data_IF_584017116768
#
_entry.id   IF_584017116768
#
_cell.length_a   1.000
_cell.length_b   1.000
_cell.length_c   1.000
_cell.angle_alpha   90.00
_cell.angle_beta   90.00
_cell.angle_gamma   90.00
#
_symmetry.space_group_name_H-M   'P 1'
#
loop_
_entity.id
_entity.type
_entity.pdbx_description
1 polymer ?
#
# COMPACT_ATOMS: atom_id res chain seq x y z
N UNK A 1 16.06 -9.04 -4.96
CA UNK A 1 15.70 -10.82 -4.06
C UNK A 1 14.42 -9.64 -3.20
N UNK A 2 13.72 -11.12 -2.43
CA UNK A 2 12.51 -10.79 -2.26
C UNK A 2 12.80 -11.35 -0.27
N UNK A 3 13.79 -11.24 0.09
CA UNK A 3 14.50 -11.76 1.35
C UNK A 3 14.17 -11.09 2.32
N UNK A 4 13.08 -11.44 3.73
CA UNK A 4 12.21 -10.69 4.30
C UNK A 4 10.57 -10.57 3.99
N UNK A 5 10.53 -10.98 2.82
CA UNK A 5 9.07 -11.36 2.66
C UNK A 5 8.25 -12.24 3.53
N UNK A 6 6.98 -12.29 3.61
CA UNK A 6 6.53 -12.95 5.22
C UNK A 6 6.14 -14.29 4.59
N UNK A 7 5.51 -14.46 3.12
CA UNK A 7 5.05 -15.20 2.39
C UNK A 7 4.88 -15.30 1.04
N UNK A 8 5.87 -15.86 0.23
CA UNK A 8 5.62 -15.79 -1.19
C UNK A 8 4.78 -15.93 -2.20
N UNK A 9 4.06 -17.25 -1.74
CA UNK A 9 2.92 -17.19 -2.18
C UNK A 9 1.49 -16.17 -2.33
N UNK A 10 2.14 -14.98 -1.89
CA UNK A 10 1.00 -14.01 -1.52
C UNK A 10 1.53 -13.28 -3.49
N UNK A 11 2.45 -13.33 -3.68
CA UNK A 11 2.70 -12.82 -4.88
C UNK A 11 2.30 -13.89 -5.93
N UNK A 12 1.87 -13.18 -7.05
CA UNK A 12 1.37 -13.83 -8.49
C UNK A 12 2.81 -13.40 -9.41
N UNK A 13 2.93 -12.27 -9.60
CA UNK A 13 4.24 -11.94 -9.96
C UNK A 13 5.11 -10.48 -9.79
N UNK A 14 6.63 -10.28 -10.21
CA UNK A 14 7.13 -9.38 -9.96
C UNK A 14 7.38 -8.70 -11.79
N UNK A 15 6.83 -7.52 -11.64
CA UNK A 15 7.17 -6.73 -12.85
C UNK A 15 8.11 -5.78 -12.93
N UNK A 16 8.89 -5.40 -13.63
CA UNK A 16 10.06 -4.32 -13.73
C UNK A 16 9.07 -3.04 -14.66
N UNK A 17 9.37 -1.86 -14.51
CA UNK A 17 8.81 -0.89 -15.79
C UNK A 17 9.97 0.22 -15.48
N UNK A 18 9.76 0.45 -16.89
CA UNK A 18 10.32 1.77 -17.08
C UNK A 18 9.77 3.07 -16.83
N UNK A 19 10.18 4.12 -16.16
CA UNK A 19 9.36 5.17 -16.07
C UNK A 19 10.50 6.38 -17.00
N UNK A 20 9.13 6.93 -18.08
CA UNK A 20 9.70 8.06 -18.94
C UNK A 20 9.21 9.50 -18.24
N UNK A 21 10.39 10.01 -17.51
CA UNK A 21 9.96 11.46 -16.81
C UNK A 21 9.74 11.82 -15.74
N UNK A 22 9.52 12.69 -15.22
CA UNK A 22 9.09 13.04 -13.89
C UNK A 22 8.53 11.67 -12.86
N UNK A 23 8.40 11.43 -11.68
CA UNK A 23 7.94 10.50 -10.63
C UNK A 23 6.12 10.43 -10.52
N UNK A 24 5.40 9.85 -11.82
CA UNK A 24 4.28 9.71 -11.63
C UNK A 24 3.66 8.34 -12.16
N UNK A 25 2.54 7.36 -11.57
CA UNK A 25 2.16 6.52 -12.10
C UNK A 25 1.54 6.43 -12.98
N UNK A 26 0.95 7.78 -13.96
CA UNK A 26 1.00 7.87 -15.13
C UNK A 26 2.36 7.66 -16.08
N UNK A 27 2.95 8.28 -15.78
CA UNK A 27 4.61 8.03 -16.67
C UNK A 27 4.74 6.46 -16.89
N UNK A 28 4.27 5.76 -16.95
CA UNK A 28 4.82 4.35 -16.93
C UNK A 28 4.69 3.57 -18.21
N UNK A 29 6.15 3.30 -18.47
CA UNK A 29 6.47 3.01 -19.98
C UNK A 29 6.05 1.33 -19.91
N UNK A 30 5.76 0.96 -20.93
CA UNK A 30 5.87 -0.93 -21.52
C UNK A 30 6.48 -1.67 -20.15
N UNK A 31 5.81 -2.55 -19.42
CA UNK A 31 6.34 -3.19 -18.90
C UNK A 31 7.65 -3.61 -19.16
N UNK A 32 8.72 -4.04 -18.63
CA UNK A 32 10.01 -4.36 -19.81
C UNK A 32 10.65 -5.82 -19.66
N UNK A 33 10.08 -6.72 -17.90
CA UNK A 33 10.10 -8.05 -18.01
C UNK A 33 9.18 -8.17 -16.61
N UNK A 34 9.02 -9.10 -16.39
CA UNK A 34 7.99 -9.93 -15.06
C UNK A 34 8.03 -11.29 -15.28
N UNK A 35 8.47 -11.80 -13.91
CA UNK A 35 8.71 -13.00 -13.23
C UNK A 35 7.94 -13.48 -12.28
N UNK A 36 8.20 -14.87 -12.07
CA UNK A 36 7.62 -15.77 -10.99
C UNK A 36 7.98 -15.44 -9.48
N UNK A 37 7.63 -15.09 -8.40
CA UNK A 37 8.13 -15.16 -6.89
C UNK A 37 9.26 -16.03 -6.78
N UNK A 38 10.27 -15.47 -6.46
CA UNK A 38 11.26 -16.24 -5.88
C UNK A 38 12.40 -15.37 -4.91
N UNK A 39 13.18 -15.73 -3.90
CA UNK A 39 13.47 -15.72 -3.06
C UNK A 39 14.93 -14.82 -3.88
N UNK A 40 15.52 -15.67 -5.05
CA UNK A 40 15.82 -14.61 -5.64
C UNK A 40 16.02 -14.83 -7.00
N UNK A 41 15.01 -13.54 -7.61
CA UNK A 41 15.19 -13.54 -9.31
C UNK A 41 16.14 -12.66 -10.24
N UNK A 42 15.90 -13.12 -11.36
CA UNK A 42 16.92 -12.14 -12.34
C UNK A 42 15.48 -11.93 -13.09
N UNK A 43 15.86 -10.45 -13.66
CA UNK A 43 14.84 -9.77 -14.43
C UNK A 43 16.18 -9.57 -16.44
N UNK A 44 15.86 -10.38 -16.68
CA UNK A 44 16.96 -10.45 -17.91
C UNK A 44 16.31 -9.82 -19.20
N UNK A 45 15.91 -9.09 -18.82
CA UNK A 45 15.96 -7.74 -20.16
C UNK A 45 16.97 -6.71 -20.65
N UNK A 46 17.25 -6.86 -21.70
CA UNK A 46 18.16 -5.58 -22.39
C UNK A 46 17.44 -4.17 -22.49
N UNK A 47 18.09 -3.82 -21.62
CA UNK A 47 17.80 -1.86 -21.30
C UNK A 47 18.52 -1.26 -21.46
N UNK A 48 18.36 -0.25 -22.71
CA UNK A 48 19.15 0.49 -23.12
C UNK A 48 19.25 1.76 -22.05
N UNK A 49 20.33 1.84 -21.27
CA UNK A 49 20.51 3.04 -20.32
C UNK A 49 20.71 4.18 -20.99
N UNK A 50 20.47 5.29 -20.63
CA UNK A 50 20.69 6.78 -20.96
C UNK A 50 21.40 7.31 -20.08
N UNK A 51 22.17 8.25 -21.12
CA UNK A 51 23.55 8.46 -20.48
C UNK A 51 23.43 9.75 -19.40
N UNK A 52 22.38 9.87 -18.74
CA UNK A 52 21.90 10.57 -17.83
C UNK A 52 21.06 9.82 -15.93
N UNK A 53 20.14 9.72 -16.43
CA UNK A 53 19.18 9.50 -15.43
C UNK A 53 18.21 8.07 -15.83
N UNK A 54 18.08 6.65 -15.82
CA UNK A 54 17.33 5.72 -15.98
C UNK A 54 16.20 5.44 -14.79
N UNK A 55 15.16 5.80 -15.06
CA UNK A 55 14.08 5.44 -13.30
C UNK A 55 13.96 4.36 -14.03
N UNK A 56 13.98 3.04 -13.01
CA UNK A 56 12.96 1.51 -12.91
C UNK A 56 12.21 1.31 -12.24
N UNK A 57 11.08 1.35 -12.10
CA UNK A 57 10.64 0.82 -10.53
C UNK A 57 9.94 -1.02 -10.81
N UNK A 58 10.51 -1.36 -9.45
CA UNK A 58 9.97 -2.60 -9.42
C UNK A 58 8.67 -2.69 -8.49
N UNK A 59 7.31 -3.67 -9.33
CA UNK A 59 5.95 -3.81 -8.72
C UNK A 59 5.60 -5.15 -8.89
N UNK A 60 5.05 -5.71 -7.12
CA UNK A 60 4.19 -6.43 -7.14
C UNK A 60 3.12 -6.90 -7.01
N UNK A 61 2.46 -8.06 -8.07
CA UNK A 61 0.88 -7.92 -7.81
C UNK A 61 0.69 -9.28 -6.92
N UNK A 62 0.02 -8.63 -5.82
CA UNK A 62 -0.66 -9.23 -4.91
C UNK A 62 -1.37 -10.41 -5.20
N UNK A 63 -2.01 -11.66 -4.69
CA UNK A 63 -3.50 -12.24 -4.84
C UNK A 63 -4.39 -11.76 -4.17
N UNK A 64 -5.38 -12.22 -4.88
CA UNK A 64 -6.53 -12.02 -3.67
C UNK A 64 -6.49 -12.52 -2.24
N UNK A 65 -7.52 -11.96 -1.56
CA UNK A 65 -7.30 -12.57 -0.06
C UNK A 65 -6.18 -12.58 0.42
N UNK A 66 -4.71 -12.01 0.63
CA UNK A 66 -3.73 -11.96 1.24
C UNK A 66 -3.93 -11.22 2.53
N UNK A 67 -3.40 -12.06 3.65
CA UNK A 67 -3.27 -11.43 5.28
C UNK A 67 -2.80 -10.26 4.84
N UNK A 68 -3.46 -9.05 5.33
CA UNK A 68 -2.91 -7.68 5.31
C UNK A 68 -2.03 -7.09 6.53
N UNK A 69 -1.41 -8.39 7.35
CA UNK A 69 -0.47 -8.20 8.18
C UNK A 69 0.78 -8.60 7.48
N UNK A 70 1.11 -9.78 6.64
CA UNK A 70 1.91 -9.78 5.92
C UNK A 70 2.74 -8.94 5.32
N UNK A 71 3.91 -8.63 5.01
CA UNK A 71 4.94 -7.94 4.73
C UNK A 71 5.49 -8.47 3.52
N UNK A 72 5.69 -7.61 2.47
CA UNK A 72 6.98 -7.36 0.46
C UNK A 72 8.16 -6.81 0.85
N UNK A 73 8.86 -7.60 0.90
CA UNK A 73 10.31 -6.68 1.19
C UNK A 73 10.82 -7.22 -0.50
N UNK A 74 11.37 -6.02 -1.18
CA UNK A 74 12.07 -6.08 -2.54
C UNK A 74 14.01 -5.40 -2.11
N UNK A 75 14.66 -5.79 -2.86
CA UNK A 75 16.29 -5.77 -2.96
C UNK A 75 16.28 -5.92 -3.99
N UNK A 76 17.19 -4.84 -4.88
CA UNK A 76 18.16 -5.22 -5.47
C UNK A 76 19.57 -5.41 -5.35
N UNK A 77 20.17 -6.49 -5.47
CA UNK A 77 21.67 -7.22 -5.34
C UNK A 77 22.46 -6.22 -5.71
N UNK A 78 22.33 -6.39 -7.54
CA UNK A 78 23.43 -6.32 -8.31
C UNK A 78 22.50 -5.74 -9.29
N UNK A 79 23.20 -5.10 -10.25
CA UNK A 79 22.88 -5.13 -11.30
C UNK A 79 23.87 -5.24 -12.95
N UNK A 80 23.88 -6.04 -13.49
CA UNK A 80 24.56 -6.49 -14.68
C UNK A 80 24.80 -5.36 -16.02
N UNK A 81 25.75 -5.51 -16.63
CA UNK A 81 25.70 -4.01 -17.70
C UNK A 81 26.29 -4.88 -18.56
N UNK A 82 26.38 -4.92 -19.68
CA UNK A 82 27.31 -5.15 -20.66
C UNK A 82 29.05 -5.13 -20.39
N UNK A 83 29.21 -3.64 -19.73
CA UNK A 83 30.76 -3.54 -19.26
C UNK A 83 31.02 -4.19 -17.37
N UNK A 84 29.92 -5.32 -17.33
CA UNK A 84 30.66 -5.84 -16.09
C UNK A 84 29.43 -5.34 -15.11
N UNK A 85 29.24 -6.26 -14.01
CA UNK A 85 28.19 -5.54 -12.39
C UNK A 85 28.63 -4.02 -11.95
N UNK A 86 27.63 -3.47 -12.23
CA UNK A 86 27.37 -2.01 -11.56
C UNK A 86 26.65 -2.40 -9.76
N UNK A 87 27.78 -1.93 -9.06
CA UNK A 87 27.24 -1.37 -7.63
C UNK A 87 26.07 -1.06 -7.56
N UNK A 88 25.46 -1.88 -6.26
CA UNK A 88 24.52 -1.41 -5.93
C UNK A 88 24.59 -0.46 -4.64
N UNK A 89 24.01 0.54 -4.42
CA UNK A 89 23.92 1.58 -3.35
C UNK A 89 22.53 1.97 -2.89
N UNK A 90 22.24 1.45 -1.60
CA UNK A 90 20.88 1.92 -0.96
C UNK A 90 21.08 3.46 -0.37
N UNK A 91 20.07 4.14 -0.73
CA UNK A 91 19.91 5.41 -0.77
C UNK A 91 18.75 5.20 1.08
N UNK A 92 18.10 4.70 0.59
CA UNK A 92 17.41 4.64 2.30
C UNK A 92 17.46 2.67 2.36
N UNK A 93 16.86 2.44 4.22
CA UNK A 93 17.21 1.34 4.49
C UNK A 93 15.92 0.77 3.31
N UNK A 94 16.47 -1.34 3.50
CA UNK A 94 15.17 -1.98 2.86
C UNK A 94 13.88 -1.89 3.88
N UNK A 95 12.79 -1.25 3.26
CA UNK A 95 11.79 -1.64 4.22
C UNK A 95 10.72 -2.78 3.69
N UNK A 96 10.42 -3.46 4.85
CA UNK A 96 9.19 -4.20 4.75
C UNK A 96 8.03 -3.79 4.56
N UNK A 97 7.35 -3.44 3.32
CA UNK A 97 6.02 -2.68 3.21
C UNK A 97 4.56 -4.14 3.51
N UNK A 98 3.67 -3.62 4.58
CA UNK A 98 2.74 -4.25 4.73
C UNK A 98 2.09 -4.32 3.20
N UNK A 99 1.10 -5.64 2.83
CA UNK A 99 0.53 -6.00 1.81
C UNK A 99 -0.89 -5.26 2.17
N UNK A 100 -1.30 -4.69 3.14
CA UNK A 100 -2.36 -3.39 3.58
C UNK A 100 -2.47 -3.26 4.95
N UNK A 101 -3.24 -2.39 5.26
CA UNK A 101 -3.40 -2.12 6.69
C UNK A 101 -5.41 -1.56 6.93
N UNK A 102 -6.00 -2.92 7.34
CA UNK A 102 -7.07 -2.46 7.87
C UNK A 102 -7.26 -1.27 8.52
N UNK A 103 -7.40 0.14 8.42
CA UNK A 103 -7.58 0.99 9.34
C UNK A 103 -9.15 0.64 10.26
N UNK A 104 -9.68 -0.04 10.39
CA UNK A 104 -11.16 -1.30 11.00
C UNK A 104 -11.69 -2.27 10.43
N UNK A 105 -12.04 -2.76 11.75
CA UNK A 105 -12.58 -4.33 10.93
C UNK A 105 -14.08 -3.81 11.39
N UNK A 106 -14.98 -4.96 11.10
CA UNK A 106 -16.33 -5.13 11.28
C UNK A 106 -16.47 -5.60 12.95
N UNK A 107 -17.30 -4.89 13.67
CA UNK A 107 -17.75 -5.01 15.14
C UNK A 107 -16.43 -4.40 16.15
N UNK A 108 -15.55 -3.90 15.61
CA UNK A 108 -14.54 -3.40 16.56
C UNK A 108 -15.70 -2.07 17.19
N UNK A 109 -14.95 -1.92 18.38
CA UNK A 109 -15.91 -1.12 19.35
C UNK A 109 -17.53 -0.75 19.53
N UNK A 110 -17.98 -2.20 19.00
CA UNK A 110 -19.19 -2.15 19.09
C UNK A 110 -20.05 -1.50 17.49
N UNK A 111 -19.17 -1.02 16.53
CA UNK A 111 -20.09 -0.70 15.26
C UNK A 111 -19.78 -1.95 14.52
N UNK A 112 -20.98 -2.28 13.51
CA UNK A 112 -21.41 -3.30 13.37
C UNK A 112 -20.54 -3.23 11.99
N UNK A 113 -20.64 -1.42 11.57
CA UNK A 113 -19.97 -1.60 9.81
C UNK A 113 -19.61 -0.52 9.73
N UNK A 114 -18.79 -0.28 9.46
CA UNK A 114 -17.89 1.05 8.82
C UNK A 114 -18.79 1.51 7.25
N UNK A 115 -18.73 2.51 6.66
CA UNK A 115 -18.74 2.82 5.46
C UNK A 115 -18.78 4.27 5.22
N UNK A 116 -19.14 4.74 4.02
CA UNK A 116 -18.50 6.21 3.15
C UNK A 116 -17.40 6.40 3.57
N UNK A 117 -16.03 5.67 3.51
CA UNK A 117 -14.58 6.15 3.95
C UNK A 117 -14.49 7.39 3.13
N UNK A 118 -13.95 8.26 3.76
CA UNK A 118 -13.21 8.97 3.23
C UNK A 118 -11.45 9.34 3.90
N UNK A 119 -10.69 9.81 3.06
CA UNK A 119 -9.23 9.74 3.95
C UNK A 119 -8.90 11.17 3.35
N UNK A 120 -7.92 12.20 4.28
CA UNK A 120 -7.14 13.35 4.23
C UNK A 120 -5.87 13.03 4.90
N UNK A 121 -5.05 14.19 4.31
CA UNK A 121 -3.77 14.54 4.86
C UNK A 121 -3.67 16.03 4.91
N UNK A 122 -3.20 15.99 6.64
CA UNK A 122 -3.20 17.57 7.06
C UNK A 122 -1.75 18.15 6.70
N UNK A 123 -1.65 19.48 7.17
CA UNK A 123 -0.66 20.20 6.21
C UNK A 123 0.84 19.28 7.57
N UNK A 124 0.55 18.65 8.27
CA UNK A 124 1.29 18.38 9.40
C UNK A 124 1.86 16.78 9.15
N UNK A 125 1.51 16.61 7.96
CA UNK A 125 1.26 14.92 7.29
C UNK A 125 0.76 13.75 7.97
N UNK A 126 -0.13 14.32 9.05
CA UNK A 126 -1.54 13.50 9.98
C UNK A 126 -2.26 12.63 8.74
N UNK A 127 -2.92 11.55 8.75
CA UNK A 127 -3.39 11.00 8.03
C UNK A 127 -4.78 11.03 9.27
N UNK A 128 -6.02 11.41 8.14
CA UNK A 128 -7.53 11.11 8.87
C UNK A 128 -8.29 10.16 7.96
N UNK A 129 -8.53 9.52 8.58
CA UNK A 129 -9.96 8.74 8.15
C UNK A 129 -11.52 8.90 8.73
N UNK A 130 -12.32 9.60 7.84
CA UNK A 130 -13.55 9.76 8.62
C UNK A 130 -14.50 8.67 7.76
N UNK A 131 -15.65 8.13 8.42
CA UNK A 131 -16.71 7.35 7.85
C UNK A 131 -17.59 7.35 9.12
N UNK A 132 -18.90 7.09 8.19
CA UNK A 132 -19.56 6.56 9.52
C UNK A 132 -19.69 5.37 10.08
N UNK A 133 -19.98 5.43 11.12
CA UNK A 133 -19.73 4.29 12.65
C UNK A 133 -21.64 3.62 12.49
N UNK A 134 -21.70 2.59 12.17
CA UNK A 134 -23.17 1.96 12.08
C UNK A 134 -23.09 1.01 13.09
N UNK A 135 -24.22 1.30 13.80
CA UNK A 135 -24.38 0.41 15.17
C UNK A 135 -24.80 -0.84 14.86
N UNK A 136 -26.41 -1.10 14.44
CA UNK A 136 -27.64 -1.53 14.19
C UNK A 136 -27.14 -2.46 13.13
N UNK A 137 -26.41 -2.10 12.23
CA UNK A 137 -26.74 -2.66 10.57
C UNK A 137 -25.62 -2.56 9.55
N UNK A 138 -25.69 -2.63 8.03
CA UNK A 138 -25.17 -1.88 7.04
C UNK A 138 -25.76 -1.02 6.45
N UNK A 139 -27.03 -1.23 6.68
CA UNK A 139 -28.05 -0.05 6.29
C UNK A 139 -27.82 1.05 6.14
N UNK A 140 -28.26 1.90 4.91
CA UNK A 140 -28.40 3.33 5.36
C UNK A 140 -29.30 4.14 5.91
N UNK A 141 -29.24 5.36 6.14
CA UNK A 141 -30.89 6.10 7.34
C UNK A 141 -31.52 5.21 7.85
N UNK A 142 -32.19 5.51 8.71
CA UNK A 142 -32.96 4.97 10.01
C UNK A 142 -32.26 4.04 10.76
N UNK A 143 -31.00 4.45 11.57
CA UNK A 143 -30.44 3.88 12.16
C UNK A 143 -29.49 4.41 13.19
N UNK A 144 -28.55 3.90 14.25
CA UNK A 144 -27.79 4.66 14.88
C UNK A 144 -26.47 4.61 14.63
N UNK A 145 -26.40 5.96 13.66
CA UNK A 145 -25.42 6.21 12.96
C UNK A 145 -24.41 7.27 13.76
N UNK A 146 -23.15 7.35 13.09
CA UNK A 146 -22.76 8.53 13.77
C UNK A 146 -21.42 8.92 12.79
N UNK A 147 -20.71 9.74 12.26
CA UNK A 147 -19.57 9.93 11.90
C UNK A 147 -18.58 10.10 13.05
N UNK A 148 -17.29 9.05 12.39
CA UNK A 148 -16.09 8.47 13.15
C UNK A 148 -14.87 9.12 12.31
N UNK A 149 -14.01 9.29 13.07
CA UNK A 149 -12.26 9.38 12.67
C UNK A 149 -11.64 9.02 13.42
N UNK A 150 -10.34 8.19 12.84
CA UNK A 150 -9.22 7.50 13.29
C UNK A 150 -7.91 8.75 12.35
N UNK A 151 -7.20 8.34 13.03
CA UNK A 151 -6.05 9.34 12.76
C UNK A 151 -4.75 8.62 13.14
N UNK A 152 -3.71 8.56 11.71
CA UNK A 152 -2.62 8.18 11.72
C UNK A 152 -1.21 8.98 11.66
N UNK A 153 -0.64 8.77 13.02
CA UNK A 153 1.02 10.11 12.65
C UNK A 153 2.30 9.15 11.60
N UNK A 154 2.46 8.19 11.25
CA UNK A 154 2.88 7.43 10.75
C UNK A 154 2.97 7.05 9.37
N UNK A 155 1.86 7.22 8.62
CA UNK A 155 1.81 7.26 7.34
C UNK A 155 0.73 5.92 6.69
N UNK A 156 -0.33 5.51 8.15
CA UNK A 156 -0.55 4.75 7.75
C UNK A 156 -0.50 3.25 8.47
N UNK A 157 0.53 3.34 8.81
CA UNK A 157 1.24 2.27 9.23
C UNK A 157 0.25 1.36 10.50
N UNK A 158 -0.08 2.75 11.51
CA UNK A 158 -0.64 2.38 12.67
C UNK A 158 -2.08 3.57 13.10
N UNK A 159 -2.71 3.15 13.33
CA UNK A 159 -4.02 4.14 13.63
C UNK A 159 -4.61 4.30 15.30
N UNK A 160 -4.40 5.44 15.50
CA UNK A 160 -5.05 5.93 16.65
C UNK A 160 -6.78 5.11 17.36
N UNK A 161 -7.05 5.08 18.45
CA UNK A 161 -8.95 5.06 18.65
C UNK A 161 -9.49 5.93 18.16
N UNK A 162 -10.45 5.21 17.86
CA UNK A 162 -11.77 6.01 16.82
C UNK A 162 -12.04 6.80 17.95
N UNK A 163 -12.69 8.25 16.77
CA UNK A 163 -13.06 9.31 17.68
C UNK A 163 -14.45 9.81 17.25
N UNK A 164 -15.72 9.84 17.97
CA UNK A 164 -16.88 10.52 17.73
C UNK A 164 -16.96 11.73 17.05
N UNK A 165 -16.77 12.27 16.11
CA UNK A 165 -16.61 13.48 15.62
C UNK A 165 -18.24 14.25 15.48
N UNK A 166 -19.16 13.63 15.40
CA UNK A 166 -20.48 13.93 15.09
C UNK A 166 -21.47 12.64 15.85
N UNK A 167 -22.29 12.71 16.93
CA UNK A 167 -22.93 11.97 17.53
C UNK A 167 -24.40 12.45 16.86
N UNK A 168 -24.85 11.64 16.21
CA UNK A 168 -26.10 12.16 15.73
C UNK A 168 -27.58 11.24 16.70
N UNK A 169 -27.04 10.72 17.35
CA UNK A 169 -27.94 9.62 18.70
C UNK A 169 -28.40 8.65 17.97
N UNK A 170 -29.60 8.09 18.28
CA UNK A 170 -30.20 6.75 18.13
C UNK A 170 -30.87 6.91 16.71
N UNK A 171 -31.09 8.13 16.51
CA UNK A 171 -32.02 8.07 15.20
C UNK A 171 -31.12 9.51 14.40
N UNK A 172 -30.06 9.07 14.09
CA UNK A 172 -29.53 9.78 13.23
C UNK A 172 -29.86 10.54 11.51
N UNK A 173 -31.39 10.98 11.63
CA UNK A 173 -32.00 11.53 10.40
C UNK A 173 -32.34 12.74 10.87
N UNK A 174 -31.64 13.50 10.64
CA UNK A 174 -33.18 14.87 9.85
C UNK A 174 -31.94 15.44 9.21
#
# INVERSE_FOLDING_TARGET
>A
SLKGTTLLTDLTHLSLYRVAGKRGLSDWEKCVDSVAPALKMVLDTPLELKSDTTILWVTVKLKDKVDLTHRVTVSCDHVTTTCGKASVTSVRPIVALRTGVAVRQRGEDGVHTSRIPGITTSLKGTLMAIFDARYDSSRDLQGDIDIAMMRSLDGGMSWQPMQIVLDRKKWGGL
#
